data_IF_078836757932
#
_entry.id   IF_078836757932
#
_cell.length_a   1.000
_cell.length_b   1.000
_cell.length_c   1.000
_cell.angle_alpha   90.00
_cell.angle_beta   90.00
_cell.angle_gamma   90.00
#
_symmetry.space_group_name_H-M   'P 1'
#
loop_
_entity.id
_entity.type
_entity.pdbx_description
1 polymer ?
#
# COMPACT_ATOMS: atom_id res chain seq x y z
N UNK A 1 -39.96 31.44 24.19
CA UNK A 1 -39.10 30.16 23.83
C UNK A 1 -37.84 30.72 23.33
N UNK A 2 -37.01 31.39 23.83
CA UNK A 2 -35.65 31.29 23.43
C UNK A 2 -34.46 30.25 24.17
N UNK A 3 -34.90 30.22 25.49
CA UNK A 3 -34.15 29.17 25.97
C UNK A 3 -34.24 28.16 25.96
N UNK A 4 -34.84 27.69 24.91
CA UNK A 4 -35.10 26.01 24.64
C UNK A 4 -34.13 25.97 23.33
N UNK A 5 -34.12 26.73 22.50
CA UNK A 5 -33.53 26.90 21.53
C UNK A 5 -31.48 27.48 21.70
N UNK A 6 -31.46 28.14 23.06
CA UNK A 6 -29.80 28.27 23.51
C UNK A 6 -29.43 26.42 23.67
N UNK A 7 -30.23 26.05 24.86
CA UNK A 7 -30.12 24.55 25.25
C UNK A 7 -29.86 23.70 24.12
N UNK A 8 -30.13 23.76 22.75
CA UNK A 8 -30.19 23.35 21.56
C UNK A 8 -29.14 23.66 21.07
N UNK A 9 -28.31 24.70 20.90
CA UNK A 9 -27.71 24.96 20.52
C UNK A 9 -26.00 24.96 20.81
N UNK A 10 -26.18 24.46 22.75
CA UNK A 10 -25.34 24.20 23.17
C UNK A 10 -25.29 22.76 23.16
N UNK A 11 -25.68 21.48 23.19
CA UNK A 11 -25.69 20.55 22.93
C UNK A 11 -24.99 20.27 21.66
N UNK A 12 -25.57 20.89 19.94
CA UNK A 12 -24.52 20.95 19.28
C UNK A 12 -23.29 21.22 19.22
N UNK A 13 -23.02 22.31 19.94
CA UNK A 13 -21.58 22.83 20.18
C UNK A 13 -20.37 21.42 21.12
N UNK A 14 -20.99 20.94 22.34
CA UNK A 14 -20.65 20.03 22.74
C UNK A 14 -19.99 18.72 22.42
N UNK A 15 -20.39 18.11 21.15
CA UNK A 15 -20.89 17.92 20.62
C UNK A 15 -19.40 16.92 19.06
N UNK A 16 -18.91 18.30 18.93
CA UNK A 16 -17.98 19.14 18.33
C UNK A 16 -16.56 19.16 18.44
N UNK A 17 -16.45 18.79 19.92
CA UNK A 17 -15.09 19.00 20.62
C UNK A 17 -14.84 17.50 21.16
N UNK A 18 -15.28 16.62 20.67
CA UNK A 18 -14.65 15.12 21.55
C UNK A 18 -13.61 14.35 20.34
N UNK A 19 -13.07 14.24 19.62
CA UNK A 19 -11.87 13.80 18.97
C UNK A 19 -10.97 14.78 18.71
N UNK A 20 -10.16 14.97 19.42
CA UNK A 20 -8.61 15.60 18.99
C UNK A 20 -7.92 14.53 20.08
N UNK A 21 -7.49 13.48 20.17
CA UNK A 21 -6.31 12.74 21.05
C UNK A 21 -5.10 13.40 19.90
N UNK A 22 -4.18 14.57 20.73
CA UNK A 22 -2.62 14.07 20.37
C UNK A 22 -1.93 13.39 20.11
N UNK A 23 -1.20 12.47 19.39
CA UNK A 23 -0.74 10.89 19.86
C UNK A 23 0.77 11.93 19.76
N UNK A 24 1.29 12.35 20.37
CA UNK A 24 2.86 12.53 20.59
C UNK A 24 3.38 11.21 20.02
N UNK A 25 4.42 11.91 19.10
CA UNK A 25 5.41 10.69 18.44
C UNK A 25 5.99 9.92 19.48
N UNK A 26 6.14 8.62 20.10
CA UNK A 26 7.23 7.58 20.63
C UNK A 26 8.10 7.67 19.69
N UNK A 27 9.75 7.86 20.64
CA UNK A 27 11.07 7.46 20.05
C UNK A 27 11.25 5.86 19.72
N UNK A 28 11.92 5.55 19.24
CA UNK A 28 12.61 4.13 18.69
C UNK A 28 12.02 3.03 19.76
N UNK A 29 11.34 2.00 19.33
CA UNK A 29 11.65 0.68 19.86
C UNK A 29 11.57 -0.33 18.84
N UNK A 30 12.71 -1.22 18.69
CA UNK A 30 12.35 -2.24 17.74
C UNK A 30 11.55 -3.75 18.95
N UNK A 31 10.31 -3.59 18.01
CA UNK A 31 9.99 -4.94 18.76
C UNK A 31 8.54 -5.74 17.59
N UNK A 32 9.16 -6.45 17.19
CA UNK A 32 8.74 -7.26 16.14
C UNK A 32 6.62 -7.50 16.92
N UNK A 33 6.08 -7.08 16.38
CA UNK A 33 4.12 -7.15 16.72
C UNK A 33 3.73 -8.36 15.32
N UNK A 34 4.55 -9.71 15.51
CA UNK A 34 3.41 -10.21 14.77
C UNK A 34 2.26 -10.95 15.25
N UNK A 35 1.11 -10.82 14.31
CA UNK A 35 -0.08 -10.38 14.26
C UNK A 35 -0.25 -12.14 13.72
N UNK A 36 -0.34 -13.02 14.62
CA UNK A 36 -0.46 -14.32 14.16
C UNK A 36 -2.23 -14.32 13.82
N UNK A 37 -2.14 -14.77 12.28
CA UNK A 37 -3.36 -15.05 12.44
C UNK A 37 -3.39 -16.39 11.29
N UNK A 38 -3.40 -17.96 12.22
CA UNK A 38 -4.44 -18.83 11.98
C UNK A 38 -3.58 -19.06 10.50
N UNK A 39 -2.64 -20.15 10.60
CA UNK A 39 -2.55 -21.47 9.98
C UNK A 39 -2.65 -21.36 8.17
N UNK A 40 -2.20 -20.75 7.52
CA UNK A 40 -2.00 -21.17 5.92
C UNK A 40 -0.82 -22.46 5.92
N UNK A 41 -1.50 -23.17 5.45
CA UNK A 41 -0.73 -24.34 4.85
C UNK A 41 0.13 -24.18 3.53
N UNK A 42 1.00 -23.14 4.20
CA UNK A 42 2.31 -22.87 2.76
C UNK A 42 2.74 -23.53 2.24
N UNK A 43 2.50 -23.95 0.99
CA UNK A 43 2.57 -24.95 0.09
C UNK A 43 4.23 -24.28 0.11
N UNK A 44 5.25 -25.43 0.53
CA UNK A 44 6.83 -24.86 0.51
C UNK A 44 7.12 -25.00 -1.29
N UNK A 45 6.53 -25.78 -1.96
CA UNK A 45 7.20 -26.06 -3.55
C UNK A 45 5.93 -25.85 -4.28
N UNK A 46 6.68 -25.72 -5.84
CA UNK A 46 5.50 -25.05 -7.16
C UNK A 46 5.80 -26.28 -8.14
N UNK A 47 6.23 -27.24 -7.28
CA UNK A 47 6.17 -28.71 -8.27
C UNK A 47 5.04 -28.85 -9.21
N UNK A 48 3.59 -27.84 -8.58
CA UNK A 48 2.29 -28.54 -9.31
C UNK A 48 1.79 -27.20 -9.90
N UNK A 49 2.68 -26.31 -10.05
CA UNK A 49 2.33 -25.11 -10.44
C UNK A 49 2.51 -24.92 -12.32
N UNK A 50 1.55 -24.84 -13.17
CA UNK A 50 1.94 -25.15 -14.67
C UNK A 50 1.47 -23.56 -14.98
N UNK A 51 2.26 -23.91 -16.35
CA UNK A 51 2.17 -22.34 -16.57
C UNK A 51 0.48 -22.23 -17.95
N UNK A 52 -0.36 -22.13 -17.76
CA UNK A 52 -1.30 -22.30 -18.38
C UNK A 52 -1.52 -20.88 -19.15
N UNK A 53 -1.14 -19.98 -18.93
CA UNK A 53 -1.70 -18.26 -18.94
C UNK A 53 -3.13 -18.44 -18.43
N UNK A 54 -3.46 -18.69 -17.82
CA UNK A 54 -5.17 -19.40 -17.14
C UNK A 54 -5.37 -18.63 -15.84
N UNK A 55 -4.06 -18.46 -15.20
CA UNK A 55 -3.69 -18.74 -13.76
C UNK A 55 -4.77 -16.87 -13.67
N UNK A 56 -5.40 -16.27 -14.41
CA UNK A 56 -5.30 -15.15 -13.96
C UNK A 56 -6.84 -14.86 -14.72
N UNK A 57 -8.09 -14.77 -13.81
CA UNK A 57 -9.47 -14.61 -14.60
C UNK A 57 -10.05 -13.38 -15.03
N UNK A 58 -9.09 -12.25 -14.29
CA UNK A 58 -10.19 -10.89 -14.93
C UNK A 58 -8.87 -10.54 -15.96
N UNK A 59 -10.24 -9.82 -16.94
CA UNK A 59 -9.73 -9.29 -18.31
C UNK A 59 -8.68 -8.10 -17.84
N UNK A 60 -8.06 -7.58 -19.36
CA UNK A 60 -7.15 -6.44 -18.99
C UNK A 60 -8.06 -4.75 -19.36
N UNK A 61 -9.47 -5.13 -20.07
CA UNK A 61 -9.94 -4.09 -20.36
C UNK A 61 -11.12 -3.97 -18.54
N UNK A 62 -11.33 -4.75 -18.04
CA UNK A 62 -11.66 -4.76 -16.63
C UNK A 62 -10.78 -4.19 -15.81
N UNK A 63 -9.56 -4.33 -15.67
CA UNK A 63 -8.62 -3.67 -15.17
C UNK A 63 -8.32 -2.03 -15.24
N UNK A 64 -8.54 -1.52 -16.72
CA UNK A 64 -8.97 -0.49 -17.19
C UNK A 64 -9.81 0.42 -16.46
N UNK A 65 -11.02 -0.02 -16.75
CA UNK A 65 -11.91 0.52 -16.61
C UNK A 65 -12.08 0.80 -14.71
N UNK A 66 -11.57 0.06 -13.81
CA UNK A 66 -11.10 -0.31 -12.49
C UNK A 66 -10.09 1.60 -12.39
N UNK A 67 -9.05 1.65 -13.38
CA UNK A 67 -8.24 2.98 -12.90
C UNK A 67 -9.40 3.51 -13.71
N UNK A 68 -9.82 3.49 -14.23
CA UNK A 68 -10.56 5.03 -14.81
C UNK A 68 -11.81 5.68 -14.21
N UNK A 69 -12.29 4.41 -13.22
CA UNK A 69 -13.65 4.60 -12.39
C UNK A 69 -11.98 5.37 -10.87
N UNK A 70 -11.39 5.66 -11.33
CA UNK A 70 -10.28 5.67 -9.57
C UNK A 70 -10.62 4.96 -8.26
N UNK A 71 -10.68 3.88 -8.82
CA UNK A 71 -10.91 2.60 -7.23
C UNK A 71 -9.53 2.85 -7.10
N UNK A 72 -9.02 2.54 -5.67
CA UNK A 72 -8.06 1.93 -4.48
C UNK A 72 -7.33 1.62 -4.92
N UNK A 73 -5.89 1.57 -5.68
CA UNK A 73 -5.02 0.70 -5.87
C UNK A 73 -4.81 -0.58 -4.92
N UNK A 74 -4.94 -0.27 -3.91
CA UNK A 74 -4.74 -1.42 -3.00
C UNK A 74 -6.38 -2.63 -3.20
N UNK A 75 -7.67 -1.37 -3.60
CA UNK A 75 -8.73 -2.61 -4.07
C UNK A 75 -8.64 -3.35 -5.56
N UNK A 76 -7.75 -2.91 -6.17
CA UNK A 76 -7.31 -3.33 -7.21
C UNK A 76 -6.38 -4.57 -7.26
N UNK A 77 -5.42 -4.87 -6.16
CA UNK A 77 -4.57 -6.01 -5.74
C UNK A 77 -5.71 -6.59 -5.25
N UNK A 78 -6.77 -6.67 -4.51
CA UNK A 78 -7.22 -7.49 -3.87
C UNK A 78 -8.02 -7.94 -4.81
N UNK A 79 -8.67 -7.38 -5.85
CA UNK A 79 -9.65 -7.52 -6.30
C UNK A 79 -8.71 -9.04 -7.34
N UNK A 80 -7.48 -8.55 -7.97
CA UNK A 80 -6.48 -9.34 -8.80
C UNK A 80 -5.97 -10.49 -7.99
N UNK A 81 -5.68 -10.64 -6.43
CA UNK A 81 -5.67 -11.64 -5.56
C UNK A 81 -6.51 -12.91 -5.71
N UNK A 82 -7.88 -11.99 -5.03
CA UNK A 82 -9.15 -13.41 -5.17
C UNK A 82 -9.60 -13.93 -6.35
N UNK A 83 -8.83 -13.34 -7.69
CA UNK A 83 -9.12 -13.86 -9.26
C UNK A 83 -7.99 -14.14 -10.10
N UNK A 84 -7.01 -15.22 -8.58
CA UNK A 84 -5.95 -15.85 -9.26
C UNK A 84 -5.89 -17.01 -8.58
N UNK A 85 -6.42 -17.90 -9.53
CA UNK A 85 -6.22 -19.40 -8.99
C UNK A 85 -4.78 -20.00 -8.56
N UNK A 86 -3.85 -19.55 -8.69
CA UNK A 86 -2.69 -20.11 -8.35
C UNK A 86 -2.06 -19.38 -6.76
N UNK A 87 -2.83 -18.27 -6.42
CA UNK A 87 -2.17 -17.44 -5.61
C UNK A 87 -2.19 -18.16 -4.14
N UNK A 88 -2.77 -18.97 -3.83
CA UNK A 88 -3.30 -19.01 -2.49
C UNK A 88 -1.79 -20.34 -2.47
N UNK A 89 -1.88 -21.78 -3.79
CA UNK A 89 -1.19 -22.73 -3.93
C UNK A 89 0.53 -21.75 -3.20
N UNK A 90 1.20 -20.59 -3.94
CA UNK A 90 2.68 -20.51 -3.71
C UNK A 90 2.69 -20.70 -2.60
N UNK A 91 3.72 -20.05 -2.33
CA UNK A 91 4.94 -19.84 -1.10
C UNK A 91 5.01 -19.11 -0.57
N UNK A 92 4.90 -18.48 0.72
CA UNK A 92 4.85 -17.21 1.72
C UNK A 92 5.45 -16.33 0.56
N UNK A 93 6.96 -16.58 0.51
CA UNK A 93 7.83 -15.72 -0.91
C UNK A 93 7.36 -15.48 -1.32
N UNK A 94 6.90 -16.26 -2.44
CA UNK A 94 5.96 -16.05 -3.67
C UNK A 94 5.08 -15.45 -4.20
N UNK A 95 4.11 -15.18 -2.87
CA UNK A 95 3.14 -14.31 -2.77
C UNK A 95 3.24 -13.11 -2.19
N UNK A 96 4.23 -13.07 -1.31
CA UNK A 96 4.94 -11.36 -1.01
C UNK A 96 5.69 -10.78 -2.05
N UNK A 97 6.47 -11.57 -2.87
CA UNK A 97 6.98 -10.90 -4.08
C UNK A 97 6.02 -10.36 -5.21
N UNK A 98 4.87 -11.38 -5.29
CA UNK A 98 3.56 -11.15 -5.95
C UNK A 98 3.07 -9.67 -5.77
N UNK A 99 2.51 -10.02 -4.58
CA UNK A 99 2.01 -8.17 -4.00
C UNK A 99 2.58 -7.39 -4.02
N UNK A 100 4.61 -7.55 -3.76
CA UNK A 100 5.19 -5.99 -3.94
C UNK A 100 5.23 -5.97 -5.06
N UNK A 101 5.42 -6.74 -6.39
CA UNK A 101 5.25 -6.36 -7.94
C UNK A 101 3.90 -5.54 -8.38
N UNK A 102 2.61 -6.24 -7.39
CA UNK A 102 1.36 -5.62 -8.03
C UNK A 102 1.00 -4.35 -7.80
N UNK A 103 1.80 -4.21 -6.18
CA UNK A 103 2.03 -2.53 -5.39
C UNK A 103 2.46 -1.61 -5.95
N UNK A 104 3.62 -1.85 -6.71
CA UNK A 104 4.56 -1.05 -6.88
C UNK A 104 4.12 -0.76 -8.69
N UNK A 105 2.80 -1.50 -9.28
CA UNK A 105 2.50 -0.77 -10.93
C UNK A 105 1.16 -0.06 -10.12
N UNK A 106 -0.07 -0.75 -9.11
CA UNK A 106 -0.96 -0.15 -8.96
C UNK A 106 -1.13 0.64 -7.63
N UNK A 107 -0.13 1.17 -6.91
CA UNK A 107 -0.10 1.90 -5.91
C UNK A 107 1.35 2.48 -5.94
N UNK A 108 1.68 3.71 -6.73
CA UNK A 108 2.93 3.81 -6.92
C UNK A 108 2.57 4.88 -5.80
N UNK A 109 3.97 5.57 -4.96
CA UNK A 109 3.95 6.32 -3.77
C UNK A 109 5.34 6.96 -3.83
N UNK A 110 5.13 8.39 -3.52
CA UNK A 110 6.03 9.48 -3.65
C UNK A 110 6.09 9.71 -2.59
N UNK A 111 7.79 9.90 -1.98
CA UNK A 111 7.90 10.75 -0.49
C UNK A 111 8.71 12.08 -1.20
N UNK A 112 8.25 12.87 -0.59
CA UNK A 112 9.09 14.31 -0.84
C UNK A 112 10.32 14.23 0.52
N UNK A 113 11.32 14.58 -0.09
CA UNK A 113 12.64 14.52 0.60
C UNK A 113 13.35 15.79 0.56
N UNK A 114 14.32 16.17 1.87
CA UNK A 114 15.10 17.30 1.79
C UNK A 114 15.75 17.49 0.88
N UNK A 115 16.28 18.28 0.23
CA UNK A 115 17.38 18.95 -0.78
C UNK A 115 18.94 19.09 -0.11
N UNK A 116 18.80 18.14 -0.03
CA UNK A 116 21.01 17.62 0.74
C UNK A 116 21.36 17.32 -0.65
N UNK A 117 23.02 17.63 -0.47
CA UNK A 117 23.92 17.41 -1.47
C UNK A 117 23.90 15.57 -1.67
N UNK A 118 23.95 14.98 -1.02
CA UNK A 118 23.57 13.38 -0.76
C UNK A 118 22.48 13.20 -1.80
N UNK A 119 21.38 13.85 -1.20
CA UNK A 119 20.06 13.50 -2.36
C UNK A 119 20.08 13.76 -3.25
N UNK A 120 21.05 14.94 -3.77
CA UNK A 120 20.73 15.71 -5.14
C UNK A 120 21.43 14.53 -5.80
N UNK A 121 22.75 14.07 -5.27
CA UNK A 121 23.60 13.71 -6.41
C UNK A 121 23.75 12.26 -6.69
N UNK A 122 22.59 11.15 -5.47
CA UNK A 122 21.96 10.26 -5.68
C UNK A 122 20.78 10.48 -6.97
N UNK A 123 19.69 11.46 -6.80
CA UNK A 123 18.81 11.66 -8.00
C UNK A 123 19.37 12.21 -8.87
N UNK A 124 20.39 12.52 -9.02
CA UNK A 124 21.09 12.86 -10.60
C UNK A 124 22.11 11.66 -11.48
N UNK A 125 22.63 11.25 -10.20
CA UNK A 125 22.96 10.08 -11.10
C UNK A 125 22.05 8.75 -11.19
N UNK A 126 20.85 8.73 -10.70
CA UNK A 126 19.92 8.07 -11.56
C UNK A 126 19.54 8.37 -12.49
N UNK A 127 19.49 9.66 -12.88
CA UNK A 127 18.71 10.57 -14.20
C UNK A 127 19.65 10.47 -14.78
N UNK A 128 20.94 11.15 -15.14
CA UNK A 128 22.08 11.06 -15.92
C UNK A 128 23.40 10.95 -15.01
N UNK A 129 24.07 9.89 -14.64
CA UNK A 129 25.20 10.18 -14.59
C UNK A 129 26.42 10.44 -15.32
N UNK A 130 26.22 10.90 -16.70
CA UNK A 130 27.19 11.33 -17.16
C UNK A 130 27.48 13.02 -16.69
N UNK A 131 26.73 13.61 -16.42
CA UNK A 131 26.70 14.97 -15.94
C UNK A 131 27.36 15.19 -14.48
N UNK A 132 27.54 14.07 -13.83
CA UNK A 132 28.18 14.08 -13.24
C UNK A 132 29.21 13.33 -12.87
N UNK A 133 30.00 12.81 -13.99
CA UNK A 133 31.06 12.47 -14.40
C UNK A 133 31.08 11.31 -13.51
N UNK A 134 30.00 10.25 -13.43
CA UNK A 134 29.74 9.05 -13.02
C UNK A 134 30.08 9.12 -11.54
N UNK A 135 30.03 10.16 -10.45
CA UNK A 135 30.07 9.96 -9.22
C UNK A 135 29.13 9.48 -8.41
N UNK A 136 29.36 8.92 -7.35
CA UNK A 136 28.68 7.89 -7.20
C UNK A 136 28.39 8.54 -5.29
N UNK A 137 27.16 8.73 -4.92
CA UNK A 137 27.32 9.18 -3.41
C UNK A 137 28.13 7.77 -2.60
#
# INVERSE_FOLDING_TARGET
>A
NLDATLEQLQKLKNEKQGENQTESIPAESNGTSVTTTTGASLSNDNRHLNDSNTSQTLNQDTLLSMRESNVSGAEIISNLVSNSSTFHTKTSFSQKKYLTRKSQKHQPRCRIIRCTPASVTSALYLKDSRRLMNLRE
#
